data_IF_445954060117
#
_entry.id   IF_445954060117
#
_cell.length_a   1.000
_cell.length_b   1.000
_cell.length_c   1.000
_cell.angle_alpha   90.00
_cell.angle_beta   90.00
_cell.angle_gamma   90.00
#
_symmetry.space_group_name_H-M   'P 1'
#
loop_
_entity.id
_entity.type
_entity.pdbx_description
1 polymer ?
#
# COMPACT_ATOMS: atom_id res chain seq x y z
N UNK A 1 -60.00 -9.16 -73.30
CA UNK A 1 -58.81 -8.45 -72.71
C UNK A 1 -58.84 -7.69 -71.23
N UNK A 2 -58.32 -8.16 -70.48
CA UNK A 2 -58.55 -7.56 -69.27
C UNK A 2 -56.86 -6.79 -69.20
N UNK A 3 -57.38 -5.39 -68.75
CA UNK A 3 -55.96 -4.55 -68.33
C UNK A 3 -55.87 -4.64 -67.10
N UNK A 4 -54.43 -4.91 -66.31
CA UNK A 4 -53.95 -4.60 -65.41
C UNK A 4 -53.00 -2.74 -64.88
N UNK A 5 -53.60 -2.76 -64.08
CA UNK A 5 -53.17 -1.16 -63.30
C UNK A 5 -51.41 -1.20 -63.19
N UNK A 6 -51.16 -0.88 -63.80
CA UNK A 6 -49.49 0.08 -63.18
C UNK A 6 -49.70 0.68 -62.21
N UNK A 7 -48.83 0.16 -61.27
CA UNK A 7 -48.60 0.91 -60.17
C UNK A 7 -47.46 1.40 -60.01
N UNK A 8 -47.12 3.01 -60.01
CA UNK A 8 -45.70 3.54 -60.32
C UNK A 8 -45.50 3.76 -58.76
N UNK A 9 -44.82 2.87 -58.32
CA UNK A 9 -43.20 3.08 -57.25
C UNK A 9 -42.07 3.75 -57.88
N UNK A 10 -42.13 4.98 -57.94
CA UNK A 10 -40.52 5.09 -58.32
C UNK A 10 -40.07 6.22 -57.63
N UNK A 11 -39.93 5.95 -56.41
CA UNK A 11 -38.98 6.25 -55.13
C UNK A 11 -37.71 5.17 -55.00
N UNK A 12 -36.93 5.77 -55.36
CA UNK A 12 -35.40 4.90 -55.64
C UNK A 12 -35.12 4.44 -54.45
N UNK A 13 -34.96 3.26 -54.21
CA UNK A 13 -34.58 2.78 -53.34
C UNK A 13 -33.02 3.58 -51.86
N UNK A 14 -31.98 4.30 -53.06
CA UNK A 14 -31.48 5.07 -52.38
C UNK A 14 -32.19 6.48 -51.55
N UNK A 15 -33.20 6.86 -52.39
CA UNK A 15 -33.65 7.71 -51.99
C UNK A 15 -34.32 7.16 -50.22
N UNK A 16 -34.64 5.88 -50.25
CA UNK A 16 -35.42 5.43 -48.72
C UNK A 16 -34.16 5.18 -48.16
N UNK A 17 -33.03 4.78 -48.24
CA UNK A 17 -32.18 4.23 -47.56
C UNK A 17 -31.01 5.47 -46.53
N UNK A 18 -31.68 7.02 -47.65
CA UNK A 18 -30.93 8.20 -47.29
C UNK A 18 -31.05 8.35 -46.11
N UNK A 19 -33.07 8.72 -46.94
CA UNK A 19 -33.64 9.40 -45.37
C UNK A 19 -34.04 8.51 -44.16
N UNK A 20 -33.71 7.34 -44.09
CA UNK A 20 -33.94 6.53 -42.87
C UNK A 20 -32.67 6.20 -41.59
N UNK A 21 -31.36 6.11 -42.65
CA UNK A 21 -30.20 6.77 -41.67
C UNK A 21 -29.92 8.37 -41.51
N UNK A 22 -30.37 9.43 -42.20
CA UNK A 22 -30.49 10.90 -42.19
C UNK A 22 -31.24 10.89 -40.78
N UNK A 23 -32.69 10.11 -40.69
CA UNK A 23 -32.95 10.20 -39.32
C UNK A 23 -32.48 9.44 -38.60
N UNK A 24 -32.24 8.02 -38.56
CA UNK A 24 -31.29 7.95 -37.31
C UNK A 24 -30.12 8.73 -36.81
N UNK A 25 -29.50 9.55 -37.70
CA UNK A 25 -28.63 10.17 -37.60
C UNK A 25 -28.68 11.34 -36.82
N UNK A 26 -30.18 11.93 -37.00
CA UNK A 26 -30.97 13.19 -36.13
C UNK A 26 -31.50 12.56 -35.18
N UNK A 27 -31.76 11.63 -34.68
CA UNK A 27 -32.03 10.85 -33.93
C UNK A 27 -30.75 10.48 -32.86
N UNK A 28 -29.40 10.77 -33.41
CA UNK A 28 -28.56 10.21 -32.09
C UNK A 28 -28.14 11.69 -31.82
N UNK A 29 -28.21 12.72 -32.97
CA UNK A 29 -27.60 14.02 -32.28
C UNK A 29 -28.64 15.06 -31.11
N UNK A 30 -30.05 14.47 -31.66
CA UNK A 30 -31.00 14.64 -30.43
C UNK A 30 -30.73 14.00 -29.41
N UNK A 31 -30.42 12.66 -29.43
CA UNK A 31 -30.19 11.90 -28.03
C UNK A 31 -28.90 12.49 -27.45
N UNK A 32 -27.46 12.94 -28.13
CA UNK A 32 -26.95 13.47 -27.30
C UNK A 32 -26.65 14.48 -27.14
N UNK A 33 -27.51 15.55 -28.19
CA UNK A 33 -28.09 16.91 -27.27
C UNK A 33 -28.45 16.86 -25.76
N UNK A 34 -29.75 15.91 -25.68
CA UNK A 34 -30.26 15.56 -24.59
C UNK A 34 -29.66 14.68 -23.60
N UNK A 35 -28.78 14.01 -23.95
CA UNK A 35 -27.98 13.81 -22.61
C UNK A 35 -26.62 14.67 -22.65
N UNK A 36 -26.38 15.65 -23.25
CA UNK A 36 -25.65 16.90 -22.80
C UNK A 36 -25.95 17.61 -22.27
N UNK A 37 -27.22 18.12 -22.40
CA UNK A 37 -28.17 19.08 -21.37
C UNK A 37 -28.37 18.25 -20.37
N UNK A 38 -29.03 17.24 -19.91
CA UNK A 38 -29.00 16.40 -18.81
C UNK A 38 -27.49 16.57 -18.01
N UNK A 39 -26.54 16.01 -19.00
CA UNK A 39 -25.28 15.69 -17.92
C UNK A 39 -24.66 17.86 -17.62
N UNK A 40 -24.79 18.69 -18.06
CA UNK A 40 -25.07 20.27 -17.67
C UNK A 40 -25.72 20.27 -16.72
N UNK A 41 -26.93 20.17 -16.58
CA UNK A 41 -28.13 20.22 -15.57
C UNK A 41 -27.52 19.68 -14.17
N UNK A 42 -27.05 18.70 -14.23
CA UNK A 42 -26.09 17.41 -13.32
C UNK A 42 -25.40 18.35 -12.84
N UNK A 43 -24.18 19.00 -13.80
CA UNK A 43 -22.88 19.40 -13.32
C UNK A 43 -23.38 20.59 -12.60
N UNK A 44 -24.23 21.90 -12.93
CA UNK A 44 -24.71 22.87 -12.75
C UNK A 44 -25.03 22.71 -11.29
N UNK A 45 -25.97 21.89 -11.24
CA UNK A 45 -26.91 21.19 -10.17
C UNK A 45 -25.59 20.86 -8.82
N UNK A 46 -24.56 20.00 -8.95
CA UNK A 46 -23.57 19.77 -8.36
C UNK A 46 -22.53 20.42 -8.48
N UNK A 47 -22.13 22.12 -9.13
CA UNK A 47 -21.74 23.03 -8.57
C UNK A 47 -22.46 23.70 -7.42
N UNK A 48 -23.41 23.47 -7.56
CA UNK A 48 -24.70 24.39 -6.33
C UNK A 48 -24.32 23.97 -5.29
N UNK A 49 -23.96 22.38 -5.65
CA UNK A 49 -24.28 21.70 -4.09
C UNK A 49 -22.29 22.00 -3.33
N UNK A 50 -21.40 22.12 -3.94
CA UNK A 50 -20.44 22.21 -3.51
C UNK A 50 -19.85 23.51 -2.83
N UNK A 51 -20.91 24.62 -3.55
CA UNK A 51 -20.64 25.60 -2.97
C UNK A 51 -21.90 26.12 -1.96
N UNK A 52 -22.07 25.21 -1.50
CA UNK A 52 -23.12 24.69 -0.09
C UNK A 52 -22.55 24.30 0.82
N UNK A 53 -21.49 23.69 0.57
CA UNK A 53 -20.69 22.47 1.77
C UNK A 53 -21.77 21.18 1.30
N UNK A 54 -22.45 21.32 0.22
CA UNK A 54 -23.57 20.06 1.09
C UNK A 54 -22.62 18.42 0.00
N UNK A 55 -22.39 17.74 0.59
CA UNK A 55 -21.72 16.69 0.03
C UNK A 55 -22.67 15.88 -0.65
N UNK A 56 -23.11 15.95 -2.01
CA UNK A 56 -23.69 15.10 -2.91
C UNK A 56 -23.84 13.39 -2.46
N UNK A 57 -24.86 12.85 -2.25
CA UNK A 57 -25.14 11.22 -1.83
C UNK A 57 -26.17 11.02 -2.79
N UNK A 58 -25.56 9.98 -3.41
CA UNK A 58 -26.67 8.89 -4.33
C UNK A 58 -27.60 8.11 -3.04
N UNK A 59 -28.77 8.14 -3.35
CA UNK A 59 -29.44 6.94 -2.70
C UNK A 59 -28.59 5.85 -2.94
N UNK A 60 -29.19 5.33 -1.55
CA UNK A 60 -28.66 3.60 -1.43
C UNK A 60 -29.01 2.80 -2.64
N UNK A 61 -29.99 3.30 -2.97
CA UNK A 61 -30.99 2.40 -4.09
C UNK A 61 -30.19 2.35 -5.40
N UNK A 62 -29.22 3.35 -5.35
CA UNK A 62 -28.78 3.65 -7.01
C UNK A 62 -27.30 3.42 -6.54
N UNK A 63 -26.58 2.94 -5.69
CA UNK A 63 -25.59 2.78 -5.21
C UNK A 63 -25.77 0.75 -5.51
N UNK A 64 -24.62 0.34 -6.55
CA UNK A 64 -24.19 -1.07 -6.63
C UNK A 64 -23.20 -0.94 -6.45
N UNK A 65 -22.52 -2.54 -5.91
CA UNK A 65 -21.47 -2.74 -6.25
C UNK A 65 -21.33 -3.33 -7.07
N UNK A 66 -19.84 -3.77 -7.31
CA UNK A 66 -20.00 -4.99 -8.48
C UNK A 66 -20.55 -6.41 -8.21
N UNK A 67 -20.85 -7.16 -9.71
CA UNK A 67 -22.02 -8.09 -9.71
C UNK A 67 -22.50 -9.08 -8.38
N UNK A 68 -21.74 -9.65 -8.16
CA UNK A 68 -21.97 -10.46 -6.87
C UNK A 68 -22.26 -9.68 -5.47
N UNK A 69 -22.28 -8.41 -5.49
CA UNK A 69 -22.56 -8.01 -3.90
C UNK A 69 -23.55 -6.59 -4.00
N UNK A 70 -24.81 -6.95 -3.36
CA UNK A 70 -26.20 -5.67 -3.09
C UNK A 70 -25.71 -4.67 -1.78
N UNK A 71 -25.78 -3.46 -1.90
CA UNK A 71 -25.80 -2.31 -1.17
C UNK A 71 -26.21 -2.78 -0.20
N UNK A 72 -25.39 -2.06 1.23
CA UNK A 72 -25.86 -2.72 2.32
C UNK A 72 -26.00 -4.29 3.06
N UNK A 73 -25.18 -5.29 2.08
CA UNK A 73 -25.08 -6.81 2.17
C UNK A 73 -23.79 -7.20 2.72
N UNK A 74 -23.85 -7.71 3.54
CA UNK A 74 -22.27 -8.63 4.65
C UNK A 74 -22.40 -9.60 3.55
N UNK A 75 -21.64 -9.99 3.32
CA UNK A 75 -20.62 -11.36 2.57
C UNK A 75 -19.89 -12.47 3.25
N UNK A 76 -19.41 -13.24 4.06
CA UNK A 76 -18.42 -13.49 4.29
C UNK A 76 -17.76 -14.21 3.28
N UNK A 77 -16.66 -14.40 3.39
CA UNK A 77 -15.22 -15.00 2.40
C UNK A 77 -14.86 -15.84 3.01
N UNK A 78 -14.28 -17.01 3.01
CA UNK A 78 -13.27 -17.95 3.66
C UNK A 78 -12.47 -17.82 2.36
N UNK A 79 -11.23 -17.10 1.96
CA UNK A 79 -10.32 -17.15 0.99
C UNK A 79 -8.84 -17.46 1.29
N UNK A 80 -8.81 -18.52 0.31
CA UNK A 80 -7.20 -18.23 -0.18
C UNK A 80 -6.35 -17.25 -1.27
N UNK A 81 -5.83 -16.11 0.09
CA UNK A 81 -5.39 -15.19 -0.13
C UNK A 81 -3.66 -15.26 -0.78
N UNK A 82 -3.93 -15.40 -2.51
CA UNK A 82 -2.73 -15.35 -3.22
C UNK A 82 -2.34 -13.96 -3.38
N UNK A 83 -3.04 -12.77 -2.74
CA UNK A 83 -2.45 -11.83 -3.25
C UNK A 83 -1.91 -10.97 -2.10
N UNK A 84 -1.09 -10.21 -2.49
CA UNK A 84 -0.55 -8.80 -1.20
C UNK A 84 -0.77 -7.80 -1.64
N UNK A 85 -0.65 -6.66 -0.91
CA UNK A 85 -0.49 -5.05 -1.28
C UNK A 85 0.78 -4.53 -0.70
N UNK A 86 1.43 -4.08 -1.02
CA UNK A 86 2.54 -3.65 -0.30
C UNK A 86 2.73 -2.04 -0.46
N UNK A 87 2.21 -1.39 0.54
CA UNK A 87 2.49 0.49 0.61
C UNK A 87 3.21 0.75 1.43
N UNK A 88 3.78 1.45 0.45
CA UNK A 88 4.99 2.66 0.79
C UNK A 88 4.89 3.97 1.14
N UNK A 89 5.08 4.32 2.43
CA UNK A 89 4.43 5.67 3.03
C UNK A 89 5.63 6.28 3.22
N UNK A 90 6.05 7.31 2.32
CA UNK A 90 7.32 7.67 2.43
C UNK A 90 7.11 9.62 3.08
N UNK A 91 7.94 10.00 4.19
CA UNK A 91 7.80 10.86 4.74
C UNK A 91 8.52 12.16 4.77
N UNK A 92 9.37 11.86 3.33
CA UNK A 92 10.78 12.49 2.95
C UNK A 92 10.57 13.20 1.96
N UNK A 93 11.46 14.61 1.59
CA UNK A 93 11.48 15.04 0.28
C UNK A 93 12.53 14.17 -0.43
N UNK A 94 11.99 13.71 -1.80
CA UNK A 94 11.83 12.85 -2.40
C UNK A 94 13.38 13.92 -3.58
N UNK A 95 13.26 14.91 -3.75
CA UNK A 95 13.79 16.06 -4.80
C UNK A 95 15.28 15.84 -4.19
N UNK A 96 15.78 15.39 -2.84
CA UNK A 96 16.70 15.83 -2.56
C UNK A 96 17.36 14.75 -2.87
N UNK A 97 19.07 14.63 -3.13
CA UNK A 97 20.08 13.68 -3.20
C UNK A 97 19.47 12.34 -2.25
N UNK A 98 19.94 12.25 -0.85
CA UNK A 98 19.58 11.45 0.07
C UNK A 98 17.88 10.92 -0.09
N UNK A 99 17.18 11.89 -0.96
CA UNK A 99 15.80 11.16 -0.73
C UNK A 99 15.83 10.28 -2.13
N UNK A 100 16.93 10.41 -3.40
CA UNK A 100 16.66 9.64 -4.64
C UNK A 100 17.48 8.29 -4.15
N UNK A 101 18.27 8.59 -3.39
CA UNK A 101 19.39 7.73 -2.92
C UNK A 101 18.17 6.15 -2.43
N UNK A 102 17.55 6.82 -1.12
CA UNK A 102 16.12 6.39 -0.90
C UNK A 102 15.27 5.39 -1.98
N UNK A 103 14.95 5.99 -2.51
CA UNK A 103 14.12 5.56 -3.62
C UNK A 103 14.75 4.54 -4.30
N UNK A 104 16.07 4.52 -4.58
CA UNK A 104 16.73 3.53 -5.41
C UNK A 104 16.86 2.24 -4.39
N UNK A 105 17.39 2.38 -3.21
CA UNK A 105 17.01 1.49 -1.65
C UNK A 105 15.86 0.81 -1.84
N UNK A 106 14.73 1.57 -2.05
CA UNK A 106 13.35 0.87 -2.00
C UNK A 106 12.95 0.36 -3.11
N UNK A 107 13.62 0.29 -4.54
CA UNK A 107 13.57 -0.20 -6.01
C UNK A 107 13.90 -1.46 -5.39
N UNK A 108 15.05 -1.88 -5.11
CA UNK A 108 15.60 -2.62 -4.47
C UNK A 108 15.09 -3.90 -4.07
N UNK A 109 14.28 -2.79 -3.04
CA UNK A 109 13.55 -3.60 -1.70
C UNK A 109 12.52 -3.72 -2.22
N UNK A 110 11.72 -3.76 -2.79
CA UNK A 110 10.43 -4.02 -3.84
C UNK A 110 11.01 -5.43 -4.78
N UNK A 111 11.69 -5.13 -5.17
CA UNK A 111 12.02 -6.85 -6.00
C UNK A 111 12.67 -7.81 -5.01
N UNK A 112 13.36 -7.00 -4.42
CA UNK A 112 13.47 -8.52 -2.76
C UNK A 112 12.05 -8.97 -2.60
N UNK A 113 11.03 -8.41 -2.33
CA UNK A 113 9.65 -8.50 -1.46
C UNK A 113 9.03 -9.02 -2.64
N UNK A 114 8.82 -8.98 -4.42
CA UNK A 114 8.80 -9.66 -5.23
C UNK A 114 9.29 -10.92 -5.37
N UNK A 115 10.33 -10.85 -5.13
CA UNK A 115 10.97 -12.51 -5.08
C UNK A 115 10.11 -13.74 -4.03
N UNK A 116 10.53 -12.95 -2.70
CA UNK A 116 9.77 -13.48 -1.65
C UNK A 116 8.51 -14.13 -1.86
N UNK A 117 7.98 -12.82 -2.21
CA UNK A 117 6.08 -13.12 -2.08
C UNK A 117 6.12 -13.89 -3.42
N UNK A 118 6.73 -14.38 -4.57
CA UNK A 118 6.68 -15.10 -5.81
C UNK A 118 6.94 -16.43 -5.19
N UNK A 119 7.89 -16.46 -4.70
CA UNK A 119 8.25 -18.21 -3.86
C UNK A 119 7.29 -18.85 -3.26
N UNK A 120 6.56 -18.21 -2.60
CA UNK A 120 5.60 -18.48 -1.98
C UNK A 120 3.88 -18.65 -2.72
N UNK A 121 3.98 -17.92 -4.30
CA UNK A 121 2.67 -18.50 -5.06
C UNK A 121 2.00 -17.51 -4.90
N UNK A 122 2.53 -16.47 -3.91
CA UNK A 122 1.66 -14.57 -3.67
C UNK A 122 1.73 -13.73 -4.55
N UNK A 123 1.22 -13.33 -5.54
CA UNK A 123 0.48 -12.00 -6.81
C UNK A 123 1.21 -10.60 -5.49
N UNK A 124 2.38 -9.51 -5.65
CA UNK A 124 2.27 -8.64 -5.32
C UNK A 124 2.23 -7.28 -5.97
N UNK A 125 0.91 -6.75 -5.42
CA UNK A 125 0.51 -5.18 -5.98
C UNK A 125 1.70 -4.24 -5.55
N UNK A 126 2.38 -3.81 -5.92
CA UNK A 126 3.10 -2.15 -4.97
C UNK A 126 2.65 -0.92 -5.26
N UNK A 127 2.63 0.07 -3.84
CA UNK A 127 2.02 1.25 -3.92
C UNK A 127 2.93 1.97 -3.51
N UNK A 128 2.64 3.20 -3.38
CA UNK A 128 3.73 4.33 -2.77
C UNK A 128 2.46 5.58 -2.33
N UNK A 129 2.32 6.10 -1.47
CA UNK A 129 2.35 7.66 -0.97
C UNK A 129 3.48 8.55 -0.45
N UNK A 130 3.57 9.33 -0.59
CA UNK A 130 4.60 10.35 -0.45
C UNK A 130 3.57 11.29 0.42
N UNK A 131 4.11 11.82 1.79
CA UNK A 131 3.54 12.93 2.62
C UNK A 131 5.19 14.01 2.35
N UNK A 132 3.99 15.05 1.26
CA UNK A 132 5.10 16.50 1.12
C UNK A 132 4.54 16.86 2.60
N UNK A 133 5.78 17.82 3.12
CA UNK A 133 5.41 18.43 4.53
C UNK A 133 4.13 19.57 4.56
N UNK A 134 3.99 19.59 5.50
CA UNK A 134 2.10 20.18 6.05
C UNK A 134 1.45 19.40 6.28
N UNK A 135 1.76 18.26 6.45
CA UNK A 135 0.46 17.25 6.46
C UNK A 135 0.08 17.08 5.60
N UNK A 136 0.61 17.36 3.94
CA UNK A 136 -0.42 17.00 2.87
C UNK A 136 0.14 15.48 2.07
N UNK A 137 -0.72 14.55 2.06
CA UNK A 137 -0.06 13.21 1.49
C UNK A 137 -0.72 13.26 -0.07
N UNK A 138 0.02 13.03 -0.84
CA UNK A 138 -0.17 12.66 -2.13
C UNK A 138 -0.59 11.35 -2.47
N UNK A 139 -1.49 10.46 -3.17
CA UNK A 139 -1.92 9.30 -3.16
C UNK A 139 -1.30 9.31 -4.97
N UNK A 140 -0.22 7.96 -4.85
CA UNK A 140 0.09 7.67 -5.92
C UNK A 140 -0.39 6.56 -6.18
N UNK A 141 -1.26 6.60 -7.78
CA UNK A 141 -1.70 5.48 -8.18
C UNK A 141 -0.75 5.35 -9.63
N UNK A 142 0.40 3.65 -9.55
CA UNK A 142 0.27 3.56 -10.76
C UNK A 142 -1.40 3.10 -11.66
N UNK A 143 -1.57 3.18 -12.83
CA UNK A 143 -1.98 2.16 -13.13
C UNK A 143 -1.27 1.03 -13.84
N UNK A 144 -1.92 0.49 -13.20
CA UNK A 144 -1.45 -1.21 -13.32
C UNK A 144 -0.29 -1.73 -13.72
N UNK A 145 0.53 -2.32 -12.86
CA UNK A 145 1.20 -3.67 -13.18
C UNK A 145 3.14 -3.49 -13.79
N UNK A 146 3.58 -4.64 -12.71
CA UNK A 146 5.26 -4.54 -12.86
C UNK A 146 6.13 -3.79 -12.68
N UNK A 147 6.08 -2.28 -12.38
CA UNK A 147 7.33 -1.72 -12.05
C UNK A 147 6.61 -0.63 -10.91
N UNK A 148 7.70 -0.35 -10.10
CA UNK A 148 7.40 0.57 -8.94
C UNK A 148 8.25 1.96 -10.03
N UNK A 149 7.66 2.09 -11.10
CA UNK A 149 7.86 3.57 -11.63
C UNK A 149 7.64 4.99 -10.80
N UNK A 150 8.55 4.93 -9.92
CA UNK A 150 8.91 6.06 -9.15
C UNK A 150 9.31 7.52 -9.92
N UNK A 151 10.00 7.80 -11.18
CA UNK A 151 10.11 8.45 -11.89
C UNK A 151 8.97 9.37 -12.93
N UNK A 152 7.51 8.82 -12.89
CA UNK A 152 6.57 9.87 -13.40
C UNK A 152 5.48 9.58 -12.67
N UNK A 153 5.39 10.56 -11.78
CA UNK A 153 4.41 10.79 -10.77
C UNK A 153 3.71 12.05 -11.17
N UNK A 154 2.31 12.18 -11.69
CA UNK A 154 1.45 12.94 -11.67
C UNK A 154 1.02 13.29 -10.27
N UNK A 155 0.62 14.02 -9.65
CA UNK A 155 0.63 14.99 -8.26
C UNK A 155 -1.24 14.88 -8.32
N UNK A 156 -1.80 14.43 -7.31
CA UNK A 156 -3.19 14.96 -6.70
C UNK A 156 -2.91 14.86 -5.30
N UNK A 157 -3.38 16.37 -5.11
CA UNK A 157 -3.08 16.54 -3.59
C UNK A 157 -4.28 16.32 -2.39
N UNK A 158 -4.07 15.74 -1.78
CA UNK A 158 -5.41 15.82 -0.14
C UNK A 158 -4.09 16.18 1.16
N UNK A 159 -4.77 17.59 1.81
CA UNK A 159 -4.15 17.97 2.88
C UNK A 159 -4.81 16.37 4.80
N UNK A 160 -3.46 15.99 4.72
CA UNK A 160 -3.38 14.97 6.01
C UNK A 160 -2.73 15.33 6.95
N UNK A 161 -3.18 15.88 7.73
CA UNK A 161 -2.22 16.50 8.95
C UNK A 161 -1.40 15.74 9.92
N UNK A 162 -1.71 14.75 9.85
CA UNK A 162 -1.36 13.44 11.00
C UNK A 162 -0.88 12.48 10.62
N UNK A 163 0.06 12.12 11.67
CA UNK A 163 1.54 10.79 11.83
C UNK A 163 0.54 9.75 11.47
N UNK A 164 -0.78 8.97 11.45
CA UNK A 164 -1.29 8.08 11.24
C UNK A 164 -2.46 8.00 10.24
N UNK A 165 -2.26 9.32 9.33
CA UNK A 165 -3.39 9.30 8.39
C UNK A 165 -3.58 8.79 6.82
N UNK A 166 -2.08 8.29 6.80
CA UNK A 166 -1.48 6.87 5.80
C UNK A 166 -2.72 5.65 6.38
N UNK A 167 -3.46 5.40 7.35
CA UNK A 167 -4.23 4.42 7.60
C UNK A 167 -5.59 4.61 6.91
N UNK A 168 -5.73 5.65 6.92
CA UNK A 168 -7.15 6.17 6.13
C UNK A 168 -7.07 5.81 4.69
N UNK A 169 -5.72 6.13 4.28
CA UNK A 169 -5.65 6.00 2.81
C UNK A 169 -5.37 4.73 2.17
N UNK A 170 -4.48 3.74 3.19
CA UNK A 170 -4.70 2.74 2.74
C UNK A 170 -5.84 1.41 3.87
N UNK A 171 -6.64 2.07 3.83
CA UNK A 171 -7.70 0.97 4.97
C UNK A 171 -8.73 0.26 3.68
N UNK A 172 -9.03 0.28 3.01
CA UNK A 172 -10.12 0.07 2.21
C UNK A 172 -9.83 -1.48 0.32
N UNK A 173 -9.38 -2.29 1.40
CA UNK A 173 -9.41 -2.98 -0.15
C UNK A 173 -10.61 -3.87 -0.43
N UNK A 174 -10.61 -3.59 -2.14
CA UNK A 174 -11.98 -3.81 -2.41
C UNK A 174 -12.20 -5.45 -3.05
N UNK A 175 -11.23 -6.10 -1.95
CA UNK A 175 -10.70 -8.03 -2.16
C UNK A 175 -9.93 -8.59 -1.25
N UNK A 176 -10.23 -9.40 -0.56
CA UNK A 176 -9.68 -10.28 0.60
C UNK A 176 -7.82 -10.26 0.17
N UNK A 177 -7.10 -9.76 0.69
CA UNK A 177 -6.07 -9.31 0.81
C UNK A 177 -4.74 -9.39 1.59
N UNK A 178 -3.89 -9.48 1.92
CA UNK A 178 -2.57 -9.38 2.57
C UNK A 178 -1.93 -7.84 2.85
N UNK A 179 -2.39 -6.91 3.35
CA UNK A 179 -1.72 -5.50 3.33
C UNK A 179 -0.39 -5.12 3.95
N UNK A 180 0.38 -5.16 3.87
CA UNK A 180 1.82 -4.48 4.33
C UNK A 180 2.27 -3.30 3.74
N UNK A 181 2.52 -2.47 5.25
CA UNK A 181 2.60 -0.71 4.93
C UNK A 181 4.02 -0.70 5.22
N UNK A 182 4.81 0.00 4.64
CA UNK A 182 6.70 0.10 4.48
C UNK A 182 6.12 1.58 4.69
N UNK A 183 6.19 1.88 6.53
CA UNK A 183 6.51 3.47 6.72
C UNK A 183 7.86 3.52 7.17
N UNK A 184 8.26 5.07 6.03
CA UNK A 184 9.88 5.46 5.89
C UNK A 184 9.51 6.68 6.66
N UNK A 185 10.30 7.11 7.98
CA UNK A 185 10.46 7.92 8.71
C UNK A 185 11.70 8.62 8.22
N UNK A 186 11.39 9.95 8.08
CA UNK A 186 12.13 10.87 7.66
C UNK A 186 12.08 12.25 8.20
N UNK A 187 10.98 13.43 7.85
CA UNK A 187 10.81 14.23 8.37
C UNK A 187 9.30 14.13 9.28
N UNK A 188 8.65 13.19 8.94
CA UNK A 188 7.01 12.93 9.61
C UNK A 188 7.34 12.16 10.43
N UNK A 189 7.72 12.86 11.70
CA UNK A 189 7.58 11.87 13.31
C UNK A 189 6.08 11.81 13.49
N UNK A 190 5.90 10.27 14.16
CA UNK A 190 5.79 9.49 14.68
C UNK A 190 4.63 10.18 16.10
N UNK A 191 4.32 11.49 15.85
CA UNK A 191 4.21 12.62 16.96
C UNK A 191 2.59 11.94 17.66
N UNK A 192 2.63 12.11 18.82
CA UNK A 192 1.13 11.86 19.74
C UNK A 192 0.00 12.52 19.48
N UNK A 193 0.68 14.26 18.39
CA UNK A 193 -0.46 15.12 18.60
C UNK A 193 -1.89 14.19 16.87
N UNK A 194 -1.83 13.41 16.88
CA UNK A 194 -3.15 12.36 15.77
C UNK A 194 -4.16 12.29 16.17
N UNK A 195 -4.58 13.32 15.16
CA UNK A 195 -6.22 12.93 15.53
C UNK A 195 -6.92 11.60 15.48
N UNK A 196 -5.87 10.20 15.05
CA UNK A 196 -6.49 8.98 15.53
C UNK A 196 -5.72 8.69 16.84
N UNK A 197 -6.69 8.06 17.90
CA UNK A 197 -6.07 7.77 19.10
C UNK A 197 -5.47 6.48 18.84
N UNK A 198 -4.51 5.89 19.06
CA UNK A 198 -3.64 4.80 19.51
C UNK A 198 -4.45 2.95 19.40
N UNK A 199 -5.76 3.26 19.98
CA UNK A 199 -7.01 2.46 20.17
C UNK A 199 -7.43 1.99 19.20
N UNK A 200 -8.41 2.98 18.69
CA UNK A 200 -8.79 2.88 17.06
C UNK A 200 -7.31 2.68 15.93
N UNK A 201 -6.33 3.07 15.61
CA UNK A 201 -5.36 2.69 14.97
C UNK A 201 -5.10 0.82 15.07
N UNK A 202 -4.71 0.74 16.52
CA UNK A 202 -4.58 -0.98 16.49
C UNK A 202 -5.55 -1.89 15.74
N UNK A 203 -6.50 -1.54 16.56
CA UNK A 203 -7.98 -2.02 16.11
C UNK A 203 -8.08 -2.06 14.76
N UNK A 204 -7.83 -1.19 13.88
CA UNK A 204 -7.49 -1.30 12.23
C UNK A 204 -7.04 -1.73 12.11
N UNK A 205 -5.58 -1.46 12.36
CA UNK A 205 -4.39 -2.84 11.70
C UNK A 205 -4.58 -4.13 11.96
N UNK A 206 -4.91 -4.34 13.19
CA UNK A 206 -5.57 -5.80 13.60
C UNK A 206 -6.67 -6.47 13.04
N UNK A 207 -7.80 -5.48 12.55
CA UNK A 207 -9.44 -5.73 12.05
C UNK A 207 -9.11 -6.05 10.30
N UNK A 208 -8.06 -5.02 9.76
CA UNK A 208 -8.31 -5.19 8.13
C UNK A 208 -7.28 -5.75 7.50
N UNK A 209 -6.44 -6.99 8.31
CA UNK A 209 -4.90 -7.81 7.61
C UNK A 209 -3.96 -7.06 7.58
N UNK A 210 -3.96 -5.94 8.00
CA UNK A 210 -3.14 -4.70 7.50
C UNK A 210 -1.34 -5.02 8.68
N UNK A 211 -0.38 -5.34 8.08
CA UNK A 211 1.06 -4.99 8.76
C UNK A 211 2.06 -3.68 9.14
N UNK A 212 2.10 -3.31 9.63
CA UNK A 212 3.10 -1.73 10.07
C UNK A 212 4.13 -2.28 9.75
N UNK A 213 5.25 -2.11 9.00
CA UNK A 213 6.37 -1.97 8.92
C UNK A 213 7.20 -0.51 8.92
N UNK A 214 7.73 -0.62 10.14
CA UNK A 214 8.44 1.28 10.49
C UNK A 214 9.89 1.28 9.33
N UNK A 215 10.42 1.88 8.70
CA UNK A 215 11.97 2.51 9.00
C UNK A 215 12.11 3.76 8.96
N UNK A 216 13.47 3.46 10.28
CA UNK A 216 13.69 4.88 11.05
C UNK A 216 15.19 4.92 11.39
N UNK A 217 15.73 6.32 11.11
CA UNK A 217 16.97 6.41 11.79
C UNK A 217 17.73 5.89 12.83
N UNK A 218 16.52 6.64 13.79
CA UNK A 218 17.23 5.82 15.10
C UNK A 218 16.24 5.06 15.79
N UNK A 219 16.41 4.00 15.17
CA UNK A 219 15.27 2.73 15.75
C UNK A 219 15.26 1.97 16.93
N UNK A 220 16.93 1.84 17.54
CA UNK A 220 17.17 1.05 18.65
C UNK A 220 17.96 1.64 19.65
N UNK A 221 17.73 1.91 21.01
CA UNK A 221 18.58 2.04 21.68
C UNK A 221 18.93 0.27 22.38
N UNK A 222 20.40 0.30 22.67
CA UNK A 222 20.84 -0.89 23.02
C UNK A 222 21.40 -0.90 24.10
N UNK A 223 21.98 -1.95 24.89
CA UNK A 223 22.14 -2.42 26.12
C UNK A 223 23.40 -3.03 25.90
N UNK A 224 23.85 -3.46 25.16
CA UNK A 224 24.70 -4.50 24.64
C UNK A 224 25.38 -4.22 23.59
N UNK A 225 26.89 -4.31 23.82
CA UNK A 225 27.50 -4.08 21.78
C UNK A 225 27.68 -5.29 21.19
N UNK A 226 27.10 -6.50 21.23
CA UNK A 226 26.25 -7.89 20.34
C UNK A 226 25.08 -6.65 19.88
N UNK A 227 24.58 -5.98 19.98
CA UNK A 227 23.39 -5.76 19.37
C UNK A 227 23.50 -4.68 18.26
N UNK A 228 25.15 -4.03 18.15
CA UNK A 228 25.28 -3.01 17.29
C UNK A 228 25.03 -3.48 15.63
N UNK A 229 25.25 -5.04 15.05
CA UNK A 229 24.58 -5.52 13.92
C UNK A 229 22.67 -5.70 13.71
N UNK A 230 22.43 -5.41 14.99
CA UNK A 230 21.12 -5.52 14.78
C UNK A 230 19.77 -4.76 13.87
N UNK A 231 19.50 -5.23 12.66
CA UNK A 231 18.82 -4.40 12.10
C UNK A 231 17.19 -4.07 11.37
N UNK A 232 16.33 -4.93 12.43
CA UNK A 232 15.61 -5.04 13.10
C UNK A 232 14.74 -5.26 14.25
N UNK A 233 13.87 -5.26 14.62
CA UNK A 233 13.24 -6.10 15.89
C UNK A 233 11.43 -6.14 15.33
N UNK A 234 10.94 -7.36 15.89
CA UNK A 234 9.71 -7.34 16.32
C UNK A 234 9.18 -7.95 17.64
N UNK A 235 8.16 -8.64 17.50
CA UNK A 235 7.48 -8.28 19.30
C UNK A 235 8.44 -9.29 20.14
N UNK A 236 9.43 -10.51 19.08
CA UNK A 236 9.44 -11.75 19.75
C UNK A 236 10.74 -11.84 19.50
N UNK A 237 11.49 -11.34 18.34
CA UNK A 237 12.94 -11.56 17.82
C UNK A 237 13.61 -10.37 17.32
N UNK A 238 14.62 -10.24 17.38
CA UNK A 238 15.57 -9.57 16.87
C UNK A 238 16.46 -9.67 15.66
N UNK A 239 16.54 -8.91 14.55
CA UNK A 239 17.00 -9.03 13.37
C UNK A 239 18.70 -8.83 12.78
N UNK A 240 19.66 -9.84 12.71
CA UNK A 240 20.85 -9.31 12.25
C UNK A 240 21.31 -9.23 10.96
N UNK A 241 22.11 -8.11 10.66
CA UNK A 241 22.86 -8.62 9.38
C UNK A 241 23.91 -9.22 9.13
N UNK A 242 24.51 -10.53 9.75
CA UNK A 242 25.43 -10.66 9.38
C UNK A 242 25.50 -12.47 9.17
N UNK A 243 26.11 -12.79 8.17
CA UNK A 243 26.26 -13.76 7.36
C UNK A 243 25.85 -15.25 7.96
N UNK A 244 25.37 -15.49 9.49
CA UNK A 244 24.63 -16.44 10.06
C UNK A 244 23.39 -15.85 10.61
N UNK A 245 22.56 -16.55 9.74
CA UNK A 245 20.95 -16.46 10.88
C UNK A 245 21.28 -16.58 11.70
N UNK A 246 20.66 -15.68 13.15
CA UNK A 246 21.49 -16.04 14.17
C UNK A 246 20.23 -17.36 14.86
N UNK A 247 20.45 -18.25 15.47
CA UNK A 247 19.28 -19.29 15.78
C UNK A 247 18.40 -18.70 16.88
N UNK A 248 17.06 -19.22 17.05
CA UNK A 248 16.01 -18.35 17.20
C UNK A 248 15.80 -17.90 18.79
N UNK A 249 16.72 -18.66 19.50
CA UNK A 249 17.48 -18.28 20.94
C UNK A 249 17.75 -17.44 21.09
N UNK A 250 19.19 -16.75 20.43
CA UNK A 250 19.61 -15.88 20.07
C UNK A 250 19.21 -14.76 19.36
N UNK A 251 18.12 -14.87 19.02
CA UNK A 251 17.55 -14.05 18.21
C UNK A 251 16.70 -12.86 18.94
N UNK A 252 15.68 -13.97 19.79
CA UNK A 252 14.80 -13.57 21.43
C UNK A 252 15.99 -12.82 22.23
N UNK A 253 17.02 -13.44 22.57
CA UNK A 253 18.15 -13.13 23.28
C UNK A 253 18.53 -11.94 23.16
N UNK A 254 18.89 -11.44 22.00
CA UNK A 254 18.74 -10.81 21.00
C UNK A 254 17.92 -9.63 21.41
N UNK A 255 16.62 -9.39 21.24
CA UNK A 255 15.38 -9.06 21.50
C UNK A 255 15.37 -8.00 22.70
N UNK A 256 15.87 -8.98 24.08
CA UNK A 256 15.76 -7.95 25.35
C UNK A 256 16.77 -6.90 25.22
N UNK A 257 17.75 -7.01 24.61
CA UNK A 257 18.80 -6.37 24.81
C UNK A 257 18.55 -4.80 23.53
N UNK A 258 17.83 -4.80 23.22
CA UNK A 258 17.58 -3.77 21.95
C UNK A 258 15.84 -3.47 22.32
N UNK A 259 15.62 -2.10 22.41
CA UNK A 259 14.51 -1.25 22.86
C UNK A 259 14.59 -0.53 22.03
N UNK A 260 13.26 -0.34 20.91
CA UNK A 260 13.00 0.38 19.87
C UNK A 260 12.37 1.67 20.65
N UNK A 261 11.90 2.84 19.68
CA UNK A 261 11.64 3.99 20.21
C UNK A 261 9.98 3.57 20.98
N UNK A 262 10.02 4.33 21.90
CA UNK A 262 8.11 4.22 22.32
C UNK A 262 6.94 5.45 21.21
N UNK A 263 7.77 6.07 20.29
CA UNK A 263 6.48 6.31 19.99
C UNK A 263 5.44 5.60 18.94
N UNK A 264 4.73 6.28 18.74
CA UNK A 264 3.10 5.93 18.42
C UNK A 264 3.56 4.56 17.20
N UNK A 265 3.91 4.90 15.92
CA UNK A 265 4.07 3.80 14.79
C UNK A 265 5.15 2.98 15.51
N UNK A 266 5.99 3.17 16.23
CA UNK A 266 6.93 2.11 16.69
C UNK A 266 5.95 1.09 17.42
N UNK A 267 5.10 1.70 18.58
CA UNK A 267 4.41 0.33 19.36
C UNK A 267 3.58 -0.15 18.64
N UNK A 268 2.72 0.74 17.53
CA UNK A 268 1.31 0.52 16.89
C UNK A 268 2.16 -0.99 15.84
N UNK A 269 3.63 -0.97 15.18
CA UNK A 269 4.27 -1.89 14.87
C UNK A 269 4.38 -3.00 15.53
N UNK A 270 4.92 -3.00 16.74
CA UNK A 270 5.49 -4.09 17.39
C UNK A 270 4.05 -4.95 18.21
N UNK A 271 3.20 -4.27 18.13
CA UNK A 271 1.46 -4.96 18.70
C UNK A 271 0.80 -5.76 17.90
N UNK A 272 0.51 -5.05 16.39
CA UNK A 272 0.41 -5.36 15.18
C UNK A 272 0.56 -6.65 14.51
N UNK A 273 1.77 -7.14 15.21
CA UNK A 273 2.56 -8.46 14.49
C UNK A 273 3.35 -7.85 12.95
N UNK A 274 3.71 -6.16 13.72
CA UNK A 274 4.32 -5.70 12.63
C UNK A 274 6.01 -5.71 12.91
N UNK A 275 7.00 -4.70 12.10
CA UNK A 275 8.33 -4.54 12.55
C UNK A 275 8.92 -3.46 13.01
N UNK A 276 9.80 -3.23 13.05
CA UNK A 276 10.47 -1.97 12.77
C UNK A 276 12.18 -2.17 12.42
N UNK A 277 12.90 -1.47 11.45
CA UNK A 277 13.69 -1.55 10.79
C UNK A 277 15.17 -0.35 11.03
N UNK A 278 15.95 -0.23 11.12
CA UNK A 278 16.96 0.33 10.41
C UNK A 278 16.81 1.40 8.89
N UNK A 279 16.75 2.56 8.99
CA UNK A 279 16.73 2.27 7.00
C UNK A 279 18.14 2.25 6.68
N UNK A 280 19.23 2.44 7.24
CA UNK A 280 20.60 2.39 6.87
C UNK A 280 20.52 0.74 6.51
N UNK A 281 19.79 -0.34 6.67
CA UNK A 281 19.36 -1.39 6.51
C UNK A 281 19.50 -2.17 4.64
N UNK A 282 18.43 -1.06 4.42
CA UNK A 282 18.14 -0.73 2.76
C UNK A 282 19.20 -1.14 2.04
N UNK A 283 20.23 -0.21 2.46
CA UNK A 283 21.88 -0.22 1.55
C UNK A 283 22.17 -1.75 1.23
N UNK A 284 22.02 -2.54 2.05
CA UNK A 284 22.74 -4.45 2.37
C UNK A 284 21.72 -4.89 1.20
N UNK A 285 22.23 -5.75 0.44
CA UNK A 285 21.49 -6.74 0.16
C UNK A 285 21.39 -7.78 1.03
N UNK A 286 21.91 -8.25 1.72
CA UNK A 286 21.41 -9.68 3.04
C UNK A 286 20.42 -9.11 3.90
N UNK A 287 20.87 -7.78 3.77
CA UNK A 287 19.49 -6.98 4.88
C UNK A 287 18.23 -7.26 4.74
N UNK A 288 18.24 -6.78 2.79
CA UNK A 288 16.79 -6.48 2.49
C UNK A 288 16.40 -7.83 2.03
N UNK A 289 17.32 -8.52 1.52
CA UNK A 289 16.91 -10.75 1.58
C UNK A 289 15.51 -10.51 3.26
N UNK A 290 16.49 -10.90 4.06
CA UNK A 290 16.03 -10.64 5.41
C UNK A 290 15.02 -10.10 5.85
N UNK A 291 15.03 -8.65 5.32
CA UNK A 291 13.50 -8.31 5.44
C UNK A 291 12.59 -8.29 4.56
N UNK A 292 12.53 -8.34 3.41
CA UNK A 292 11.71 -8.87 2.81
C UNK A 292 11.20 -10.40 2.88
N UNK A 293 11.64 -11.47 3.68
CA UNK A 293 11.46 -12.86 3.93
C UNK A 293 10.62 -12.62 5.37
N UNK A 294 11.02 -11.89 6.11
CA UNK A 294 9.79 -11.25 7.40
C UNK A 294 8.79 -10.77 6.85
N UNK A 295 8.87 -10.14 5.93
CA UNK A 295 7.84 -8.93 5.35
C UNK A 295 6.25 -9.95 4.84
N UNK A 296 7.18 -11.35 3.81
CA UNK A 296 6.57 -12.21 3.64
C UNK A 296 5.97 -12.88 4.41
N UNK A 297 6.75 -13.05 5.66
CA UNK A 297 6.25 -14.12 6.96
C UNK A 297 5.03 -13.78 7.20
N UNK A 298 4.19 -12.63 7.23
CA UNK A 298 3.11 -11.79 7.68
C UNK A 298 1.77 -12.70 6.80
N UNK A 299 2.27 -12.80 5.71
CA UNK A 299 1.68 -12.84 5.24
C UNK A 299 -0.09 -14.19 5.52
N UNK A 300 -0.35 -13.80 5.54
CA UNK A 300 -1.68 -15.04 6.27
C UNK A 300 -2.60 -15.26 4.63
N UNK A 301 -2.44 -16.62 4.94
CA UNK A 301 -2.92 -17.19 3.51
C UNK A 301 -4.23 -17.90 3.07
N UNK A 302 -4.35 -18.39 4.94
CA UNK A 302 -6.26 -18.84 4.86
C UNK A 302 -6.55 -17.31 6.10
N UNK A 303 -7.41 -17.21 5.31
CA UNK A 303 -8.27 -16.18 6.11
C UNK A 303 -9.99 -16.10 6.12
N UNK A 304 -10.36 -15.63 6.90
CA UNK A 304 -12.01 -15.57 6.64
C UNK A 304 -12.15 -14.26 6.71
N UNK A 305 -12.78 -13.55 5.68
CA UNK A 305 -13.23 -11.78 5.96
C UNK A 305 -14.81 -11.79 5.40
N UNK A 306 -15.37 -10.81 5.95
CA UNK A 306 -16.70 -9.92 6.18
C UNK A 306 -16.78 -9.24 5.00
N UNK A 307 -16.97 -9.36 3.90
CA UNK A 307 -16.93 -8.09 2.93
C UNK A 307 -18.68 -7.33 3.00
N UNK A 308 -18.37 -6.00 3.48
CA UNK A 308 -19.58 -5.20 3.07
C UNK A 308 -19.64 -4.31 2.10
N UNK A 309 -20.52 -4.05 1.64
CA UNK A 309 -21.00 -3.24 0.23
C UNK A 309 -21.07 -2.25 0.53
N UNK A 310 -20.70 -0.82 1.06
CA UNK A 310 -21.01 0.41 1.47
C UNK A 310 -20.56 1.44 0.60
N UNK A 311 -20.99 2.57 0.63
CA UNK A 311 -20.59 3.89 0.56
C UNK A 311 -19.15 4.22 0.36
N UNK A 312 -18.96 4.75 -0.73
CA UNK A 312 -17.67 4.84 -0.77
C UNK A 312 -17.04 6.05 -0.34
N UNK A 313 -16.27 6.47 -0.52
CA UNK A 313 -15.65 7.88 0.20
C UNK A 313 -15.91 9.17 -0.52
N UNK A 314 -16.31 8.91 -2.23
CA UNK A 314 -16.85 9.92 -2.62
C UNK A 314 -18.55 10.40 -2.50
N UNK A 315 -19.14 9.11 -1.62
CA UNK A 315 -20.41 9.23 -1.31
C UNK A 315 -21.34 8.85 -2.80
N UNK A 316 -20.57 9.07 -3.96
CA UNK A 316 -21.14 8.70 -5.28
C UNK A 316 -21.09 7.39 -5.94
N UNK A 317 -20.04 6.76 -5.14
CA UNK A 317 -19.88 5.25 -5.63
C UNK A 317 -20.18 3.87 -4.44
N UNK A 318 -20.33 2.79 -4.69
CA UNK A 318 -20.15 1.88 -3.67
C UNK A 318 -19.14 1.42 -3.87
N UNK A 319 -18.39 1.12 -2.82
CA UNK A 319 -16.95 -0.05 -2.58
C UNK A 319 -17.36 -1.30 -1.81
N UNK A 320 -16.60 -1.96 -2.41
CA UNK A 320 -16.30 -3.37 -1.21
C UNK A 320 -15.53 -3.34 -0.43
N UNK A 321 -15.84 -3.22 1.17
CA UNK A 321 -14.88 -3.36 1.92
C UNK A 321 -14.94 -4.58 2.56
N UNK A 322 -13.16 -4.85 2.54
CA UNK A 322 -13.40 -6.62 3.08
C UNK A 322 -12.80 -6.57 4.88
N UNK A 323 -13.10 -7.01 5.70
CA UNK A 323 -12.12 -6.67 7.27
C UNK A 323 -12.29 -8.50 7.48
N UNK A 324 -11.24 -8.36 8.64
CA UNK A 324 -11.62 -9.85 8.88
C UNK A 324 -12.54 -10.40 9.97
N UNK A 325 -13.03 -11.91 9.71
CA UNK A 325 -14.11 -12.31 10.63
C UNK A 325 -13.89 -12.11 11.81
N UNK A 326 -12.80 -11.96 12.37
CA UNK A 326 -12.34 -12.27 14.06
C UNK A 326 -10.88 -11.09 13.86
N UNK A 327 -10.77 -10.38 14.87
CA UNK A 327 -9.45 -9.94 15.28
C UNK A 327 -8.19 -10.68 15.31
N UNK A 328 -7.34 -10.44 14.60
CA UNK A 328 -5.93 -11.52 15.07
C UNK A 328 -5.62 -10.27 15.86
N UNK A 329 -5.20 -11.69 16.62
CA UNK A 329 -4.22 -11.75 17.78
C UNK A 329 -2.86 -10.57 18.09
N UNK A 330 -3.30 -9.59 19.00
CA UNK A 330 -2.02 -8.90 19.30
C UNK A 330 -0.87 -9.62 19.62
N UNK A 331 0.45 -9.30 19.44
CA UNK A 331 1.62 -9.90 19.70
C UNK A 331 1.66 -9.87 21.28
N UNK A 332 1.31 -8.48 21.84
CA UNK A 332 1.78 -8.36 23.26
C UNK A 332 0.86 -8.43 24.04
N UNK A 333 0.61 -9.85 24.54
CA UNK A 333 0.32 -9.99 26.04
C UNK A 333 1.46 -9.34 26.51
N UNK A 334 1.51 -8.31 27.78
CA UNK A 334 2.38 -8.10 28.51
C UNK A 334 2.92 -9.20 29.32
N UNK A 335 3.55 -9.83 29.79
CA UNK A 335 4.44 -10.42 30.90
C UNK A 335 4.14 -9.42 31.92
N UNK A 336 2.83 -9.69 32.84
CA UNK A 336 2.81 -9.68 33.88
C UNK A 336 3.44 -10.94 34.72
N UNK A 337 4.54 -10.35 35.21
CA UNK A 337 5.26 -10.99 36.52
C UNK A 337 5.21 -12.86 36.38
N UNK A 338 7.30 -12.63 35.87
CA UNK A 338 7.35 -14.46 36.34
C UNK A 338 9.17 -13.82 36.83
N UNK A 339 9.09 -13.66 38.17
CA UNK A 339 10.33 -14.00 38.92
C UNK A 339 11.67 -14.53 38.03
N UNK A 340 12.76 -14.08 38.11
CA UNK A 340 14.13 -15.13 37.46
C UNK A 340 14.25 -16.04 37.81
N UNK A 341 14.79 -17.72 37.43
CA UNK A 341 15.10 -18.56 37.81
C UNK A 341 16.37 -18.91 36.97
N UNK A 342 17.19 -18.47 37.61
CA UNK A 342 19.17 -18.67 36.92
C UNK A 342 19.26 -20.47 36.43
N UNK A 343 19.79 -19.92 34.91
CA UNK A 343 20.22 -20.81 34.08
C UNK A 343 21.25 -20.03 33.51
N UNK A 344 22.87 -20.85 33.88
CA UNK A 344 23.99 -20.94 33.11
C UNK A 344 24.15 -20.98 31.64
N UNK A 345 24.11 -19.63 30.79
CA UNK A 345 24.07 -19.70 28.99
C UNK A 345 25.29 -19.66 28.60
N UNK A 346 26.08 -20.86 27.89
CA UNK A 346 27.34 -20.96 27.25
C UNK A 346 27.59 -19.36 26.11
N UNK A 347 28.28 -18.73 26.74
CA UNK A 347 28.63 -17.57 25.42
C UNK A 347 29.70 -18.51 24.33
N UNK A 348 29.02 -18.08 23.29
CA UNK A 348 30.07 -18.68 21.88
C UNK A 348 30.29 -16.75 21.65
N UNK A 349 31.46 -16.81 21.81
CA UNK A 349 32.26 -16.09 21.58
C UNK A 349 32.70 -15.64 20.35
N UNK A 350 32.10 -14.10 20.04
CA UNK A 350 31.86 -13.79 18.15
C UNK A 350 33.18 -13.15 18.14
N UNK A 351 34.16 -14.07 17.29
CA UNK A 351 35.30 -12.94 16.75
C UNK A 351 35.40 -11.69 16.04
N UNK A 352 35.74 -10.68 15.93
CA UNK A 352 35.66 -9.75 15.03
C UNK A 352 36.35 -9.68 13.49
N UNK A 353 36.83 -11.09 12.95
CA UNK A 353 37.52 -11.05 12.00
C UNK A 353 36.60 -11.07 10.52
N UNK A 354 35.24 -10.97 10.92
CA UNK A 354 34.28 -11.38 10.07
C UNK A 354 33.57 -9.42 8.84
N UNK A 355 34.60 -8.33 9.33
CA UNK A 355 33.98 -7.49 9.45
C UNK A 355 34.61 -7.20 7.93
N UNK A 356 35.37 -7.68 6.97
CA UNK A 356 35.98 -7.21 6.05
C UNK A 356 35.20 -8.10 4.75
N UNK A 357 34.65 -7.21 3.59
CA UNK A 357 34.41 -7.02 2.37
C UNK A 357 33.29 -7.02 1.97
N UNK A 358 33.20 -6.05 0.99
CA UNK A 358 31.89 -5.58 0.26
C UNK A 358 31.86 -4.76 -0.52
N UNK A 359 32.12 -3.61 0.23
CA UNK A 359 32.04 -2.32 0.19
C UNK A 359 32.65 -1.24 -1.27
N UNK A 360 33.29 -1.71 -2.26
CA UNK A 360 34.09 -1.53 -3.48
C UNK A 360 33.15 -2.32 -4.61
N UNK A 361 31.82 -1.79 -5.02
CA UNK A 361 31.43 -1.73 -6.18
C UNK A 361 31.99 -0.17 -6.95
N UNK A 362 33.04 0.21 -7.59
CA UNK A 362 33.58 0.81 -8.48
C UNK A 362 32.76 1.32 -9.83
N UNK A 363 32.05 2.10 -9.45
CA UNK A 363 30.87 2.93 -10.46
C UNK A 363 32.23 3.37 -11.55
N UNK A 364 32.13 3.07 -12.85
CA UNK A 364 33.09 2.67 -13.96
C UNK A 364 32.27 3.60 -14.91
N UNK A 365 32.24 4.98 -15.10
CA UNK A 365 32.01 5.99 -15.64
C UNK A 365 32.63 6.36 -16.92
N UNK A 366 32.53 5.10 -17.81
CA UNK A 366 33.65 5.13 -19.48
C UNK A 366 32.70 6.37 -19.96
N UNK A 367 32.68 7.43 -19.97
CA UNK A 367 32.50 8.67 -21.42
C UNK A 367 33.51 8.37 -22.51
N UNK A 368 32.98 7.73 -23.68
CA UNK A 368 33.61 7.49 -24.92
C UNK A 368 33.10 8.83 -26.01
N UNK A 369 34.29 9.94 -25.17
CA UNK A 369 34.34 11.15 -26.47
C UNK A 369 35.22 10.38 -27.80
N UNK A 370 34.91 9.84 -28.63
CA UNK A 370 35.58 10.03 -30.22
C UNK A 370 34.92 11.29 -31.30
N UNK A 371 35.96 11.75 -31.41
CA UNK A 371 35.47 12.97 -32.30
C UNK A 371 36.90 12.34 -33.64
N UNK A 372 36.19 12.52 -34.42
CA UNK A 372 36.54 11.86 -35.77
C UNK A 372 36.26 13.18 -36.98
N UNK A 373 37.42 14.27 -36.63
CA UNK A 373 37.60 14.86 -37.76
C UNK A 373 38.32 13.96 -39.39
N UNK A 374 37.51 13.73 -40.11
CA UNK A 374 38.66 14.09 -41.41
C UNK A 374 37.48 14.12 -42.67
#
# INVERSE_FOLDING_TARGET
SKSAPKAEFGANLEDFLCRKWFHDLIRAIEWEQRLCSAAKDVCDYGATLVARDIVPRLPEECLQCARDHAFGQRKRVDANVTEAEVVFVLGCDLRSRDGQRLVASLRRMANALKREFAGRGVRTHFRSVVAIGDGVYRRFWPKSESELDLRRVPFETRNLSHSLDFLFVTSSPERPLSRHVILVECAVGCAEDALLDFGSARTHLLNQNLFLHVFTENAFKMRSKKARHVIGVDAERAFVSASGAADDVTARALRQSVSASRDLCHVLALETNGTVFRTKSLNSKNSRALIARRVADNHVTNACFDCDCVSARDHMTAAVECRLCAERAATVGLAAKGTPSGGHDVVQEWTEEDDRDDDEETIDDGDDDEAVDE
#
